data_IF_004958704544
#
_entry.id   IF_004958704544
#
_cell.length_a   1.000
_cell.length_b   1.000
_cell.length_c   1.000
_cell.angle_alpha   90.00
_cell.angle_beta   90.00
_cell.angle_gamma   90.00
#
_symmetry.space_group_name_H-M   'P 1'
#
loop_
_entity.id
_entity.type
_entity.pdbx_description
1 polymer ?
#
# COMPACT_ATOMS: atom_id res chain seq x y z
N UNK A 1 27.89 4.25 6.31
CA UNK A 1 26.49 4.09 5.53
C UNK A 1 25.22 3.30 5.42
N UNK A 2 25.83 1.92 5.84
CA UNK A 2 24.51 0.57 5.81
C UNK A 2 23.97 0.65 7.08
N UNK A 3 24.64 1.13 8.34
CA UNK A 3 23.85 1.30 9.61
C UNK A 3 22.66 1.95 9.38
N UNK A 4 22.88 3.30 8.60
CA UNK A 4 22.09 4.22 8.41
C UNK A 4 20.65 4.08 7.52
N UNK A 5 21.73 3.31 6.01
CA UNK A 5 20.19 2.72 5.54
C UNK A 5 19.43 1.60 5.94
N UNK A 6 20.09 1.06 6.91
CA UNK A 6 18.98 0.13 7.37
C UNK A 6 18.15 0.02 8.44
N UNK A 7 18.68 1.48 9.81
CA UNK A 7 18.23 2.18 10.23
C UNK A 7 16.63 2.59 9.91
N UNK A 8 16.99 3.73 7.97
CA UNK A 8 15.50 4.29 7.74
C UNK A 8 14.74 3.00 6.81
N UNK A 9 15.14 1.89 6.67
CA UNK A 9 14.31 0.37 6.29
C UNK A 9 13.32 0.29 7.20
N UNK A 10 14.06 -0.07 8.66
CA UNK A 10 13.36 -0.71 9.52
C UNK A 10 12.09 0.43 10.01
N UNK A 11 12.41 1.51 10.12
CA UNK A 11 11.47 3.00 10.52
C UNK A 11 10.85 3.16 9.74
N UNK A 12 10.99 2.96 7.94
CA UNK A 12 9.72 2.71 7.37
C UNK A 12 8.78 1.48 7.29
N UNK A 13 9.69 0.22 7.72
CA UNK A 13 8.66 -0.93 8.47
C UNK A 13 7.58 -1.21 8.65
N UNK A 14 8.56 -0.15 10.36
CA UNK A 14 7.29 0.10 11.65
C UNK A 14 6.32 0.89 10.84
N UNK A 15 6.45 1.86 10.37
CA UNK A 15 5.74 3.22 10.23
C UNK A 15 4.01 2.38 9.11
N UNK A 16 4.72 1.42 8.40
CA UNK A 16 3.60 0.67 7.47
C UNK A 16 2.97 -0.06 8.25
N UNK A 17 3.26 -0.07 9.53
CA UNK A 17 2.67 -1.71 10.29
C UNK A 17 0.83 -1.36 10.81
N UNK A 18 0.79 0.07 11.18
CA UNK A 18 -0.39 0.70 11.42
C UNK A 18 -1.31 0.49 10.32
N UNK A 19 -1.16 1.18 9.12
CA UNK A 19 -1.89 0.97 7.83
C UNK A 19 -2.04 -0.75 7.86
N UNK A 20 -1.18 -1.73 7.75
CA UNK A 20 -1.36 -2.72 7.70
C UNK A 20 -2.11 -3.67 8.80
N UNK A 21 -2.43 -3.28 10.05
CA UNK A 21 -3.17 -3.85 10.97
C UNK A 21 -4.50 -3.85 10.69
N UNK A 22 -4.87 -3.30 10.22
CA UNK A 22 -6.68 -2.78 9.58
C UNK A 22 -6.87 -4.10 8.92
N UNK A 23 -6.32 -4.33 7.86
CA UNK A 23 -6.27 -5.26 6.78
C UNK A 23 -6.67 -6.76 7.21
N UNK A 24 -6.57 -7.27 8.06
CA UNK A 24 -7.31 -8.87 8.80
C UNK A 24 -8.70 -8.43 8.88
N UNK A 25 -9.06 -7.28 9.54
CA UNK A 25 -10.14 -7.29 9.63
C UNK A 25 -11.03 -6.56 8.64
N UNK A 26 -10.90 -5.89 7.77
CA UNK A 26 -11.45 -5.97 6.57
C UNK A 26 -11.55 -7.09 5.77
N UNK A 27 -10.49 -8.04 5.51
CA UNK A 27 -10.58 -9.13 4.82
C UNK A 27 -11.57 -9.78 5.30
N UNK A 28 -11.72 -9.93 7.03
CA UNK A 28 -12.68 -10.86 7.21
C UNK A 28 -13.96 -10.20 7.12
N UNK A 29 -14.30 -9.14 7.24
CA UNK A 29 -15.66 -8.18 6.58
C UNK A 29 -15.88 -8.96 5.10
N UNK A 30 -15.10 -8.42 4.61
CA UNK A 30 -15.10 -8.82 2.87
C UNK A 30 -15.76 -10.39 2.92
N UNK A 31 -15.11 -11.48 3.31
CA UNK A 31 -15.16 -12.83 3.44
C UNK A 31 -16.81 -13.02 3.75
N UNK A 32 -16.75 -12.75 4.97
CA UNK A 32 -18.10 -12.78 5.94
C UNK A 32 -19.45 -12.41 5.06
N UNK A 33 -19.28 -11.22 4.34
CA UNK A 33 -20.02 -10.61 3.82
C UNK A 33 -20.24 -11.02 2.29
N UNK A 34 -19.52 -12.08 1.69
CA UNK A 34 -19.52 -12.65 0.08
C UNK A 34 -20.97 -13.18 0.28
N UNK A 35 -21.12 -14.00 -1.15
CA UNK A 35 -22.72 -14.63 -1.58
C UNK A 35 -22.55 -15.93 -1.34
N UNK A 36 -21.26 -16.45 -1.18
CA UNK A 36 -21.01 -18.02 -0.64
C UNK A 36 -21.11 -18.12 0.53
N UNK A 37 -21.02 -17.20 1.31
CA UNK A 37 -21.15 -17.42 2.89
C UNK A 37 -22.12 -16.86 3.83
N UNK A 38 -22.23 -15.80 4.51
CA UNK A 38 -23.60 -14.82 5.13
C UNK A 38 -24.22 -14.24 4.23
N UNK A 39 -24.33 -13.54 2.74
CA UNK A 39 -24.45 -13.17 2.04
C UNK A 39 -25.30 -11.98 2.58
N UNK A 40 -24.14 -11.10 3.23
CA UNK A 40 -24.91 -9.70 3.86
C UNK A 40 -24.02 -8.73 3.38
N UNK A 41 -24.38 -8.18 2.45
CA UNK A 41 -23.50 -6.69 1.29
C UNK A 41 -22.97 -6.03 2.10
N UNK A 42 -23.67 -5.21 3.12
CA UNK A 42 -23.59 -4.44 3.32
C UNK A 42 -22.30 -4.31 4.61
N UNK A 43 -21.70 -5.80 5.46
CA UNK A 43 -20.61 -6.23 5.48
C UNK A 43 -19.54 -6.48 4.64
N UNK A 44 -19.80 -7.12 3.35
CA UNK A 44 -18.84 -6.91 2.26
C UNK A 44 -18.17 -5.27 1.97
N UNK A 45 -19.52 -4.53 2.05
CA UNK A 45 -18.88 -3.36 1.17
C UNK A 45 -18.08 -2.29 2.33
N UNK A 46 -18.18 -2.62 3.79
CA UNK A 46 -17.77 -1.86 4.80
C UNK A 46 -16.16 -2.70 4.46
N UNK A 47 -16.17 -3.36 4.48
CA UNK A 47 -14.84 -4.52 4.52
C UNK A 47 -14.19 -3.38 3.31
N UNK A 48 -15.02 -3.51 2.32
CA UNK A 48 -13.91 -2.81 0.70
C UNK A 48 -13.32 -1.46 1.29
N UNK A 49 -14.12 -0.86 1.66
CA UNK A 49 -13.75 0.37 1.75
C UNK A 49 -12.35 0.94 2.22
N UNK A 50 -11.98 0.02 3.14
CA UNK A 50 -10.16 -0.08 3.37
C UNK A 50 -9.45 -0.65 2.19
N UNK A 51 -9.54 -1.62 1.57
CA UNK A 51 -9.22 -1.81 0.46
C UNK A 51 -9.32 -0.49 -0.72
N UNK A 52 -9.90 -0.31 -1.11
CA UNK A 52 -10.37 1.11 -1.73
C UNK A 52 -9.71 2.27 -1.83
N UNK A 53 -8.97 2.45 -0.51
CA UNK A 53 -8.79 3.70 -0.16
C UNK A 53 -7.42 3.51 1.12
N UNK A 54 -6.70 2.19 0.33
CA UNK A 54 -5.47 1.57 0.76
C UNK A 54 -4.30 2.78 0.61
N UNK A 55 -4.08 3.51 -0.59
CA UNK A 55 -3.21 4.38 -0.68
C UNK A 55 -3.37 5.64 0.40
N UNK A 56 -4.39 6.43 0.64
CA UNK A 56 -4.53 7.17 2.12
C UNK A 56 -4.42 6.67 2.96
N UNK A 57 -4.45 5.60 3.29
CA UNK A 57 -4.45 4.51 4.65
C UNK A 57 -3.04 5.11 4.71
N UNK A 58 -1.88 4.26 3.40
CA UNK A 58 -0.58 4.34 3.88
C UNK A 58 0.00 5.34 3.71
N UNK A 59 -0.56 6.52 2.90
CA UNK A 59 0.24 8.11 3.04
C UNK A 59 -0.14 8.98 4.68
N UNK A 60 -1.15 8.64 5.24
CA UNK A 60 -1.73 8.62 6.95
C UNK A 60 -0.38 8.33 8.02
N UNK A 61 -0.25 6.78 7.69
CA UNK A 61 0.07 5.84 8.79
C UNK A 61 1.98 6.11 8.52
N UNK A 62 2.28 6.28 7.32
CA UNK A 62 3.49 6.13 6.88
C UNK A 62 4.48 7.87 7.71
N UNK A 63 2.99 8.94 7.50
CA UNK A 63 3.10 10.55 8.22
C UNK A 63 3.36 10.56 9.20
N UNK A 64 2.59 9.61 10.24
CA UNK A 64 2.26 9.90 11.70
C UNK A 64 2.85 8.94 12.08
N UNK A 65 3.15 7.47 11.67
CA UNK A 65 4.24 6.72 12.04
C UNK A 65 5.90 7.54 12.18
N UNK A 66 6.11 7.87 11.19
CA UNK A 66 7.49 8.57 10.78
C UNK A 66 7.72 9.69 11.92
N UNK A 67 6.33 10.70 11.64
CA UNK A 67 6.49 12.05 12.85
C UNK A 67 6.25 11.65 13.93
N UNK A 68 6.33 10.55 14.62
CA UNK A 68 6.37 10.51 15.92
C UNK A 68 4.53 10.34 16.52
N UNK A 69 3.80 10.34 15.52
CA UNK A 69 2.42 10.20 16.32
C UNK A 69 1.64 11.56 16.25
N UNK A 70 2.25 12.53 15.38
CA UNK A 70 1.70 13.73 15.76
C UNK A 70 0.44 13.93 14.10
N UNK A 71 -0.40 13.92 15.22
CA UNK A 71 -1.55 14.29 13.84
C UNK A 71 -1.57 15.20 12.89
N UNK A 72 -0.57 16.68 13.12
CA UNK A 72 -0.94 17.22 12.12
C UNK A 72 0.01 16.69 11.22
N UNK A 73 0.87 15.77 11.16
CA UNK A 73 1.47 15.39 9.80
C UNK A 73 0.77 14.66 9.10
N UNK A 74 0.18 13.50 9.73
CA UNK A 74 -1.28 12.80 9.46
C UNK A 74 -2.29 13.72 8.27
N UNK A 75 -2.91 14.88 9.18
CA UNK A 75 -3.74 15.71 8.06
C UNK A 75 -2.82 16.06 7.15
N UNK A 76 -1.66 16.58 7.04
CA UNK A 76 -0.74 17.02 6.15
C UNK A 76 -0.42 16.14 5.11
N UNK A 77 -0.52 14.58 4.70
CA UNK A 77 -0.53 13.26 4.51
C UNK A 77 -1.56 13.20 3.47
N UNK A 78 -3.17 13.79 4.06
CA UNK A 78 -4.36 13.85 3.59
C UNK A 78 -4.90 14.58 2.55
N UNK A 79 -3.95 15.87 2.78
CA UNK A 79 -4.25 16.85 1.69
C UNK A 79 -3.00 17.15 0.93
N UNK A 80 -1.79 16.29 1.21
CA UNK A 80 -0.85 16.21 0.04
C UNK A 80 -1.14 14.87 -0.83
N UNK A 81 -1.93 14.63 -0.72
CA UNK A 81 -2.44 12.82 -0.80
C UNK A 81 -3.31 13.17 -2.43
N UNK A 82 -4.67 13.85 -1.87
CA UNK A 82 -5.34 14.89 -2.64
C UNK A 82 -4.80 15.38 -3.68
N UNK A 83 -4.06 16.36 -3.54
CA UNK A 83 -3.57 17.40 -4.31
C UNK A 83 -2.14 16.45 -5.04
N UNK A 84 -1.81 15.41 -4.76
CA UNK A 84 -1.24 15.05 -5.96
C UNK A 84 -1.80 14.04 -6.97
N UNK A 85 -3.36 13.21 -6.20
CA UNK A 85 -4.23 12.50 -7.58
C UNK A 85 -4.94 13.64 -8.27
N UNK A 86 -5.40 14.72 -7.74
CA UNK A 86 -5.90 15.93 -8.60
C UNK A 86 -4.99 16.64 -10.03
N UNK A 87 -3.83 16.31 -9.30
CA UNK A 87 -2.72 16.67 -10.42
C UNK A 87 -2.10 16.11 -10.98
N UNK A 88 -1.83 14.82 -10.99
CA UNK A 88 -1.85 13.73 -11.54
C UNK A 88 -3.28 13.36 -12.94
N UNK A 89 -4.11 13.78 -12.24
CA UNK A 89 -5.65 13.58 -13.29
C UNK A 89 -4.97 14.66 -14.03
N UNK A 90 -5.00 15.82 -14.17
CA UNK A 90 -5.37 17.08 -14.42
C UNK A 90 -4.19 17.45 -15.76
N UNK A 91 -2.86 16.84 -15.16
CA UNK A 91 -1.66 16.20 -16.20
C UNK A 91 -1.94 15.57 -17.17
N UNK A 92 -2.33 14.52 -16.83
CA UNK A 92 -2.37 13.15 -17.49
C UNK A 92 -3.68 13.84 -18.64
N UNK A 93 -4.86 14.86 -18.20
CA UNK A 93 -5.70 14.79 -19.28
C UNK A 93 -4.82 15.77 -20.07
N UNK A 94 -4.35 17.13 -19.45
CA UNK A 94 -3.18 18.34 -20.36
C UNK A 94 -1.91 16.99 -21.84
N UNK A 95 -1.48 15.84 -21.45
CA UNK A 95 -1.03 15.30 -21.82
C UNK A 95 -1.66 14.08 -22.64
N UNK A 96 -2.76 14.09 -23.09
CA UNK A 96 -3.66 13.59 -23.63
C UNK A 96 -3.75 11.99 -23.56
N UNK A 97 -3.41 11.62 -21.93
CA UNK A 97 -3.58 10.06 -21.82
C UNK A 97 -4.76 9.51 -21.62
N UNK A 98 -4.47 8.32 -22.33
CA UNK A 98 -6.13 7.66 -21.67
C UNK A 98 -6.23 6.97 -20.20
N UNK A 99 -7.05 6.79 -19.95
CA UNK A 99 -7.61 5.77 -18.94
C UNK A 99 -6.64 4.40 -18.82
N UNK A 100 -6.06 4.30 -18.12
CA UNK A 100 -5.10 2.94 -18.26
C UNK A 100 -6.13 1.55 -18.41
N UNK A 101 -7.17 1.18 -17.60
CA UNK A 101 -7.93 0.70 -18.42
C UNK A 101 -9.83 1.03 -18.07
N UNK A 102 -10.67 0.38 -18.86
CA UNK A 102 -12.11 0.52 -18.88
C UNK A 102 -12.47 0.63 -17.64
N UNK A 103 -12.88 2.07 -17.19
CA UNK A 103 -13.62 2.61 -15.64
C UNK A 103 -12.22 2.88 -14.34
N UNK A 104 -11.21 2.87 -15.37
CA UNK A 104 -10.50 3.55 -14.19
C UNK A 104 -10.34 4.78 -13.51
N UNK A 105 -10.81 5.08 -12.27
CA UNK A 105 -11.23 6.32 -11.86
C UNK A 105 -9.84 7.36 -12.26
N UNK A 106 -8.76 6.92 -12.27
CA UNK A 106 -7.61 7.84 -12.74
C UNK A 106 -7.03 8.02 -13.79
N UNK A 107 -6.33 8.93 -14.08
CA UNK A 107 -5.82 8.88 -15.42
C UNK A 107 -4.43 8.18 -15.48
N UNK A 108 -3.64 8.65 -14.50
CA UNK A 108 -2.43 8.08 -14.03
C UNK A 108 -2.35 7.77 -12.45
N UNK A 109 -2.50 6.39 -11.67
CA UNK A 109 -2.83 6.02 -10.72
C UNK A 109 -1.30 5.76 -10.10
N UNK A 110 -1.18 6.06 -9.10
CA UNK A 110 -0.08 5.77 -8.44
C UNK A 110 -0.13 4.76 -7.14
N UNK A 111 -1.68 4.32 -6.67
CA UNK A 111 -1.53 3.40 -5.45
C UNK A 111 -1.18 4.01 -4.68
N UNK A 112 -0.66 2.92 -4.36
CA UNK A 112 -0.02 2.72 -2.65
C UNK A 112 1.19 3.49 -2.64
N UNK A 113 1.40 3.45 -3.71
CA UNK A 113 3.73 4.22 -3.82
C UNK A 113 2.76 5.75 -3.94
N UNK A 114 2.17 5.78 -4.60
CA UNK A 114 1.95 7.50 -4.23
C UNK A 114 1.37 7.96 -3.11
N UNK A 115 0.68 7.12 -2.31
CA UNK A 115 0.68 7.17 -0.58
C UNK A 115 1.31 7.07 -0.10
N UNK A 116 2.46 6.15 -0.05
CA UNK A 116 3.89 6.04 0.88
C UNK A 116 4.96 7.59 0.25
N UNK A 117 5.02 7.86 -0.80
CA UNK A 117 5.60 8.51 -1.12
C UNK A 117 5.50 10.18 -0.10
N UNK A 118 4.42 10.89 -0.19
CA UNK A 118 2.79 11.06 0.26
C UNK A 118 3.40 11.62 1.85
N UNK A 119 3.43 10.05 1.79
CA UNK A 119 3.61 10.22 3.73
C UNK A 119 4.77 10.44 4.44
N UNK A 120 5.53 10.18 3.00
CA UNK A 120 7.17 10.30 3.56
C UNK A 120 7.84 11.65 3.44
N UNK A 121 6.98 12.31 2.78
CA UNK A 121 7.16 14.19 2.16
C UNK A 121 6.57 14.34 3.42
N UNK A 122 5.23 14.34 3.62
CA UNK A 122 4.45 14.82 4.60
C UNK A 122 5.30 14.86 6.29
N UNK A 123 6.00 13.42 6.36
CA UNK A 123 6.55 13.04 7.69
C UNK A 123 8.44 13.97 8.05
N UNK A 124 8.93 14.00 6.49
CA UNK A 124 9.65 15.02 6.44
C UNK A 124 9.98 16.20 6.57
N UNK A 125 8.37 17.38 5.67
CA UNK A 125 8.29 18.59 6.34
C UNK A 125 7.65 18.85 7.32
N UNK A 126 7.25 17.90 8.13
CA UNK A 126 6.78 17.99 9.45
C UNK A 126 8.16 18.36 10.70
N UNK A 127 9.20 16.88 9.98
CA UNK A 127 10.21 17.11 11.34
C UNK A 127 11.29 18.24 10.97
N UNK A 128 11.11 18.69 9.89
CA UNK A 128 11.99 19.72 9.47
C UNK A 128 11.04 21.55 9.45
N UNK A 129 10.08 21.46 9.59
CA UNK A 129 9.09 23.14 9.67
C UNK A 129 8.31 22.86 10.58
N UNK A 130 7.94 21.93 11.68
CA UNK A 130 6.91 21.76 12.67
C UNK A 130 7.10 23.30 13.44
N UNK A 131 8.83 23.53 13.44
CA UNK A 131 9.33 24.58 14.54
C UNK A 131 9.17 25.80 13.73
N UNK A 132 8.72 25.74 12.57
CA UNK A 132 9.60 27.84 11.28
C UNK A 132 8.61 28.45 11.98
N UNK A 133 9.50 29.53 11.98
CA UNK A 133 8.95 31.13 12.61
C UNK A 133 9.03 32.18 10.97
N UNK A 134 7.76 32.39 10.80
CA UNK A 134 7.66 33.01 9.51
C UNK A 134 7.19 34.46 10.11
N UNK A 135 7.59 35.67 9.11
CA UNK A 135 7.44 37.15 9.23
C UNK A 135 6.12 37.21 10.07
N UNK A 136 6.15 38.71 10.81
CA UNK A 136 4.81 38.93 11.67
C UNK A 136 3.66 39.00 11.15
N UNK A 137 3.46 39.29 9.73
CA UNK A 137 2.62 39.25 8.69
C UNK A 137 1.63 37.91 8.27
N UNK A 138 2.94 36.94 8.47
CA UNK A 138 2.25 34.87 8.32
C UNK A 138 2.40 34.48 9.29
N UNK A 139 2.68 35.69 10.36
CA UNK A 139 2.62 34.39 11.61
C UNK A 139 1.77 33.56 12.50
N UNK A 140 0.15 33.87 11.88
CA UNK A 140 -0.64 32.43 11.73
C UNK A 140 -0.16 31.47 11.17
N UNK A 141 0.32 31.25 10.20
CA UNK A 141 1.03 30.01 9.71
C UNK A 141 2.05 29.26 10.52
N UNK A 142 3.00 29.96 10.82
CA UNK A 142 4.44 29.47 11.63
C UNK A 142 3.68 28.14 12.74
N UNK A 143 4.90 27.29 12.86
CA UNK A 143 4.78 26.41 13.39
C UNK A 143 4.21 25.11 12.98
N UNK A 144 3.47 24.43 13.37
CA UNK A 144 2.84 23.20 12.79
C UNK A 144 1.91 23.38 12.24
N UNK A 145 1.43 24.83 12.03
CA UNK A 145 0.13 24.83 10.87
C UNK A 145 0.82 25.52 9.84
N UNK A 146 2.25 25.77 9.24
CA UNK A 146 2.69 25.72 8.32
C UNK A 146 2.88 24.15 7.43
N UNK A 147 2.82 23.10 8.24
CA UNK A 147 3.08 21.56 7.35
C UNK A 147 2.16 21.30 6.67
N UNK A 148 0.36 21.42 6.20
CA UNK A 148 -0.03 21.38 5.75
C UNK A 148 0.41 22.21 4.41
N UNK A 149 0.65 23.23 4.58
CA UNK A 149 0.76 24.58 3.39
C UNK A 149 1.69 23.88 2.53
N UNK A 150 3.58 23.79 3.30
CA UNK A 150 4.04 23.24 2.67
C UNK A 150 3.96 21.63 2.03
N UNK A 151 3.61 20.88 2.54
CA UNK A 151 3.30 19.82 1.94
C UNK A 151 2.43 19.48 0.70
N UNK A 152 1.34 20.77 0.64
CA UNK A 152 0.31 20.82 -0.57
C UNK A 152 1.26 21.44 -1.53
N UNK A 153 2.02 22.15 -1.55
CA UNK A 153 3.02 23.28 -2.39
C UNK A 153 4.22 21.71 -3.18
N UNK A 154 4.44 20.80 -2.48
CA UNK A 154 5.55 20.11 -2.32
C UNK A 154 4.51 19.06 -3.15
N UNK A 155 3.26 18.79 -2.94
CA UNK A 155 2.84 17.75 -3.70
C UNK A 155 2.38 17.76 -5.26
N UNK A 156 2.00 18.96 -5.30
CA UNK A 156 1.75 19.51 -6.36
C UNK A 156 2.65 19.28 -7.18
N UNK A 157 4.59 19.94 -7.36
CA UNK A 157 5.46 19.54 -7.65
C UNK A 157 5.96 18.32 -8.19
N UNK A 158 5.38 17.18 -6.95
CA UNK A 158 5.63 16.34 -7.00
C UNK A 158 4.54 15.64 -8.30
N UNK A 159 3.09 15.97 -8.12
CA UNK A 159 2.45 15.42 -8.97
C UNK A 159 2.80 15.73 -10.26
N UNK A 160 3.08 16.97 -10.65
CA UNK A 160 3.70 17.24 -12.16
C UNK A 160 5.01 16.26 -12.61
N UNK A 161 5.96 16.13 -11.45
CA UNK A 161 6.81 15.50 -12.13
C UNK A 161 6.63 14.25 -12.23
N UNK A 162 5.71 13.31 -11.82
CA UNK A 162 5.40 11.74 -11.86
C UNK A 162 4.56 11.96 -12.84
N UNK A 163 3.43 13.13 -13.05
CA UNK A 163 2.72 12.73 -14.52
C UNK A 163 3.97 11.69 -15.64
N UNK A 164 4.83 13.12 -15.84
CA UNK A 164 5.93 12.22 -16.45
C UNK A 164 6.27 11.33 -16.48
N UNK A 165 7.27 10.82 -15.48
CA UNK A 165 8.00 10.10 -15.41
C UNK A 165 7.28 8.58 -14.53
N UNK A 166 5.72 8.59 -14.22
CA UNK A 166 4.98 7.54 -13.56
C UNK A 166 4.52 6.46 -14.91
N UNK A 167 4.33 6.98 -15.70
CA UNK A 167 4.05 6.19 -17.04
C UNK A 167 4.83 5.36 -17.30
N UNK A 168 6.36 5.68 -17.36
CA UNK A 168 7.32 4.83 -17.65
C UNK A 168 7.28 3.66 -16.58
N UNK A 169 7.37 4.11 -14.81
CA UNK A 169 7.45 3.00 -14.40
C UNK A 169 6.45 2.15 -14.23
N UNK A 170 5.17 2.65 -14.51
CA UNK A 170 4.22 1.70 -14.95
C UNK A 170 4.09 0.77 -15.78
N UNK A 171 4.21 1.08 -16.84
CA UNK A 171 4.66 -0.18 -18.54
C UNK A 171 6.25 -0.95 -17.82
N UNK A 172 6.62 -0.41 -16.97
CA UNK A 172 7.99 -1.34 -16.68
C UNK A 172 7.43 -2.42 -15.56
N UNK A 173 6.36 -2.04 -14.69
CA UNK A 173 5.57 -2.96 -13.68
C UNK A 173 4.75 -3.63 -14.85
N UNK A 174 4.04 -3.66 -15.70
CA UNK A 174 3.49 -4.34 -16.60
C UNK A 174 4.34 -5.23 -17.22
N UNK A 175 4.92 -4.77 -17.94
CA UNK A 175 6.43 -5.46 -18.23
C UNK A 175 6.64 -6.52 -17.74
N UNK A 176 7.18 -6.33 -16.15
CA UNK A 176 7.83 -7.37 -15.44
C UNK A 176 7.03 -8.58 -14.63
N UNK A 177 5.47 -7.98 -14.64
CA UNK A 177 4.58 -8.63 -14.13
C UNK A 177 3.97 -9.41 -15.06
N UNK A 178 4.20 -8.95 -16.58
CA UNK A 178 3.53 -10.31 -17.75
C UNK A 178 5.13 -11.34 -17.50
N UNK A 179 6.02 -10.97 -17.44
CA UNK A 179 6.74 -12.09 -17.91
C UNK A 179 7.33 -12.98 -16.52
N UNK A 180 6.68 -12.45 -15.54
CA UNK A 180 6.64 -13.21 -13.81
C UNK A 180 5.47 -14.41 -13.76
N UNK A 181 4.66 -13.71 -14.43
CA UNK A 181 3.26 -14.07 -14.55
C UNK A 181 3.18 -15.43 -15.44
N UNK A 182 3.57 -15.38 -16.57
CA UNK A 182 3.74 -16.55 -17.62
C UNK A 182 5.31 -17.47 -17.36
N UNK A 183 5.76 -17.28 -16.45
CA UNK A 183 6.71 -18.14 -15.78
C UNK A 183 6.83 -18.71 -14.57
N UNK A 184 6.39 -20.01 -14.34
CA UNK A 184 6.98 -20.95 -12.66
C UNK A 184 8.46 -20.38 -11.92
N UNK A 185 9.35 -19.79 -12.91
CA UNK A 185 10.75 -19.78 -12.17
C UNK A 185 10.53 -18.29 -12.02
N UNK A 186 9.49 -17.38 -12.50
CA UNK A 186 8.98 -16.61 -11.74
C UNK A 186 8.48 -15.95 -10.83
N UNK A 187 7.13 -16.69 -10.58
CA UNK A 187 6.57 -17.31 -9.09
C UNK A 187 7.61 -17.31 -8.08
N UNK A 188 8.62 -18.19 -8.15
CA UNK A 188 9.52 -18.72 -7.60
C UNK A 188 10.50 -17.21 -7.00
N UNK A 189 10.73 -16.34 -7.94
CA UNK A 189 11.65 -15.07 -8.00
C UNK A 189 10.68 -14.39 -7.11
N UNK A 190 9.78 -14.22 -7.01
CA UNK A 190 8.69 -13.32 -6.57
C UNK A 190 8.78 -13.67 -5.49
N UNK A 191 8.08 -15.05 -4.89
CA UNK A 191 8.11 -15.03 -3.53
C UNK A 191 9.29 -15.44 -2.55
N UNK A 192 10.20 -15.39 -3.41
CA UNK A 192 11.45 -15.65 -2.66
C UNK A 192 11.68 -14.24 -1.98
N UNK A 193 11.50 -12.93 -3.18
CA UNK A 193 12.16 -11.14 -2.65
C UNK A 193 11.22 -10.82 -1.74
N UNK A 194 9.48 -11.33 -1.99
CA UNK A 194 8.37 -11.21 -0.67
C UNK A 194 8.89 -11.16 0.31
N UNK A 195 9.05 -13.26 0.69
CA UNK A 195 9.42 -13.45 1.35
C UNK A 195 11.05 -13.17 2.27
N UNK A 196 11.94 -12.52 1.56
CA UNK A 196 12.90 -11.60 1.97
C UNK A 196 12.98 -10.60 2.81
N UNK A 197 11.62 -9.67 2.28
CA UNK A 197 11.36 -8.20 2.46
C UNK A 197 10.77 -7.97 3.78
N UNK A 198 9.64 -9.53 4.53
CA UNK A 198 9.05 -9.66 5.32
C UNK A 198 9.81 -9.30 6.20
N UNK A 199 11.08 -9.32 7.18
CA UNK A 199 11.74 -8.72 8.40
C UNK A 199 12.13 -7.28 8.26
N UNK A 200 12.01 -6.69 7.20
CA UNK A 200 11.91 -5.22 6.80
C UNK A 200 10.51 -4.86 6.21
N UNK A 201 9.67 -5.03 7.00
CA UNK A 201 7.75 -4.26 6.47
C UNK A 201 8.23 -4.16 4.84
N UNK A 202 8.93 -4.24 3.83
CA UNK A 202 9.05 -3.90 2.75
C UNK A 202 8.37 -4.63 1.64
N UNK A 203 7.98 -5.63 2.22
CA UNK A 203 7.29 -6.86 1.23
C UNK A 203 5.51 -6.26 1.23
N UNK A 204 5.11 -5.08 1.78
CA UNK A 204 4.16 -4.36 1.06
C UNK A 204 4.39 -3.58 -0.10
N UNK A 205 5.71 -3.13 0.20
CA UNK A 205 5.59 -2.11 -1.15
C UNK A 205 5.87 -3.30 -2.52
N UNK A 206 6.87 -3.86 -2.09
CA UNK A 206 6.81 -4.93 -3.32
C UNK A 206 5.52 -5.77 -3.54
N UNK A 207 4.95 -6.33 -3.41
CA UNK A 207 3.67 -7.21 -3.47
C UNK A 207 2.11 -6.06 -3.73
N UNK A 208 2.29 -4.95 -3.35
CA UNK A 208 1.30 -3.90 -3.78
C UNK A 208 0.72 -3.93 -5.64
N UNK A 209 1.98 -3.49 -6.16
CA UNK A 209 1.68 -3.53 -7.30
C UNK A 209 1.26 -4.73 -7.94
N UNK A 210 1.60 -5.91 -7.61
CA UNK A 210 1.00 -7.42 -8.28
C UNK A 210 -0.45 -7.40 -7.55
N UNK A 211 -0.76 -7.52 -6.41
CA UNK A 211 -1.98 -7.38 -5.90
C UNK A 211 -3.07 -6.61 -6.44
N UNK A 212 -2.98 -5.24 -6.35
CA UNK A 212 -3.45 -4.24 -6.67
C UNK A 212 -3.82 -3.71 -7.92
N UNK A 213 -2.82 -3.48 -8.56
CA UNK A 213 -2.72 -2.66 -9.89
C UNK A 213 -2.45 -3.58 -11.24
N UNK A 214 -2.07 -5.49 -11.17
CA UNK A 214 -1.15 -5.90 -12.19
C UNK A 214 -2.82 -6.65 -12.66
N UNK A 215 -2.88 -6.45 -14.71
CA UNK A 215 -3.79 -6.95 -14.90
C UNK A 215 -5.14 -6.71 -14.98
N UNK A 216 -6.12 -7.04 -15.79
CA UNK A 216 -7.17 -6.56 -15.68
C UNK A 216 -8.38 -7.44 -15.88
N UNK A 217 -9.72 -7.53 -15.29
CA UNK A 217 -10.89 -8.23 -15.62
C UNK A 217 -12.10 -7.41 -15.23
N UNK A 218 -13.23 -7.90 -16.67
CA UNK A 218 -14.11 -7.34 -16.29
C UNK A 218 -14.68 -8.86 -15.86
N UNK A 219 -15.71 -8.27 -14.57
CA UNK A 219 -16.46 -9.03 -13.63
C UNK A 219 -17.88 -9.37 -14.68
N UNK A 220 -18.13 -10.21 -15.28
CA UNK A 220 -19.08 -10.86 -15.96
C UNK A 220 -20.27 -10.30 -15.61
N UNK A 221 -20.60 -10.46 -14.15
CA UNK A 221 -21.89 -10.30 -13.17
C UNK A 221 -22.17 -9.29 -12.99
N UNK A 222 -21.10 -8.34 -12.53
CA UNK A 222 -21.11 -6.69 -12.77
C UNK A 222 -21.31 -5.95 -13.62
N UNK A 223 -19.71 -6.47 -14.82
CA UNK A 223 -20.06 -5.07 -16.00
C UNK A 223 -18.53 -4.36 -15.55
N UNK A 224 -18.11 -4.18 -14.02
CA UNK A 224 -17.22 -3.53 -13.36
C UNK A 224 -15.70 -4.18 -13.85
N UNK A 225 -14.75 -3.26 -14.15
CA UNK A 225 -13.33 -4.16 -14.81
C UNK A 225 -13.05 -3.39 -13.28
N UNK A 226 -12.06 -4.85 -12.86
CA UNK A 226 -11.04 -4.64 -11.46
C UNK A 226 -9.72 -5.18 -11.95
N UNK A 227 -8.74 -4.19 -10.92
CA UNK A 227 -7.53 -4.40 -11.83
C UNK A 227 -6.60 -4.78 -10.17
N UNK A 228 -5.34 -5.94 -10.46
CA UNK A 228 -4.90 -6.87 -9.46
C UNK A 228 -4.92 -8.09 -9.27
N UNK A 229 -4.14 -9.23 -9.44
CA UNK A 229 -4.07 -10.77 -8.72
C UNK A 229 -5.16 -10.72 -7.87
N UNK A 230 -5.28 -9.70 -6.92
CA UNK A 230 -6.55 -9.96 -5.48
C UNK A 230 -7.45 -9.80 -5.84
N UNK A 231 -7.81 -8.90 -6.46
CA UNK A 231 -9.45 -8.21 -6.71
C UNK A 231 -9.88 -9.05 -8.13
N UNK A 232 -8.87 -9.30 -8.92
CA UNK A 232 -9.22 -10.04 -10.04
C UNK A 232 -9.73 -11.71 -9.25
N UNK A 233 -8.56 -12.54 -8.55
CA UNK A 233 -9.29 -13.40 -8.13
C UNK A 233 -10.17 -13.50 -7.27
N UNK A 234 -11.01 -12.17 -6.36
CA UNK A 234 -11.73 -12.29 -5.94
C UNK A 234 -13.48 -12.10 -6.28
N UNK A 235 -13.05 -11.70 -8.29
CA UNK A 235 -14.15 -10.99 -8.91
C UNK A 235 -14.56 -12.50 -9.86
N UNK A 236 -13.55 -13.73 -9.50
CA UNK A 236 -13.83 -15.26 -10.48
C UNK A 236 -12.83 -14.83 -11.60
N UNK A 237 -11.70 -14.03 -11.45
CA UNK A 237 -10.98 -14.61 -12.82
C UNK A 237 -9.84 -15.76 -12.45
N UNK A 238 -10.31 -16.71 -13.54
CA UNK A 238 -9.65 -18.32 -13.54
C UNK A 238 -8.03 -18.06 -13.89
N UNK A 239 -7.93 -16.64 -14.29
CA UNK A 239 -6.43 -16.38 -14.10
C UNK A 239 -5.86 -15.65 -13.30
N UNK A 240 -5.87 -15.38 -12.46
CA UNK A 240 -5.37 -14.92 -11.08
C UNK A 240 -5.63 -15.74 -9.65
N UNK A 241 -4.83 -14.99 -9.00
CA UNK A 241 -4.61 -15.49 -7.68
C UNK A 241 -3.57 -16.62 -7.61
N UNK A 242 -2.42 -16.63 -8.67
CA UNK A 242 -1.47 -17.53 -9.24
C UNK A 242 -0.32 -16.45 -7.89
N UNK A 243 -0.28 -15.22 -7.34
CA UNK A 243 0.67 -14.42 -6.95
C UNK A 243 0.30 -14.65 -5.31
N UNK A 244 -0.78 -15.16 -4.93
CA UNK A 244 -1.49 -15.54 -3.75
C UNK A 244 -1.15 -16.57 -3.13
N UNK A 245 -1.31 -17.59 -3.76
CA UNK A 245 -1.64 -18.94 -3.79
C UNK A 245 -0.45 -19.88 -3.34
N UNK A 246 0.65 -19.61 -3.15
CA UNK A 246 1.69 -20.00 -2.30
C UNK A 246 1.52 -19.42 -1.08
N UNK A 247 0.82 -18.47 -0.30
CA UNK A 247 0.43 -18.58 0.65
C UNK A 247 -0.39 -18.98 1.91
N UNK A 248 -1.54 -19.36 1.12
CA UNK A 248 -2.53 -20.56 1.22
C UNK A 248 -2.01 -21.65 2.55
N UNK A 249 -1.71 -22.01 1.74
CA UNK A 249 -0.72 -23.46 2.44
C UNK A 249 -0.07 -23.02 2.91
N UNK A 250 1.03 -22.20 3.47
CA UNK A 250 1.98 -21.43 3.88
C UNK A 250 1.42 -20.96 5.39
N UNK A 251 0.19 -20.59 5.38
CA UNK A 251 -0.76 -19.90 6.49
C UNK A 251 -0.88 -20.38 7.36
N UNK A 252 -1.76 -22.05 6.56
CA UNK A 252 -2.64 -22.65 6.95
C UNK A 252 -1.97 -24.42 7.61
N UNK A 253 -0.72 -24.55 6.74
CA UNK A 253 0.03 -25.66 7.75
C UNK A 253 1.29 -25.45 7.88
N UNK A 254 2.17 -24.49 7.05
CA UNK A 254 3.54 -24.01 7.20
C UNK A 254 4.13 -23.27 8.89
N UNK A 255 3.33 -22.35 8.58
CA UNK A 255 3.33 -21.59 10.28
C UNK A 255 2.96 -22.50 11.22
N UNK A 256 2.14 -22.98 10.97
CA UNK A 256 1.85 -24.18 12.51
C UNK A 256 2.39 -25.29 12.34
N UNK A 257 3.33 -25.34 11.40
CA UNK A 257 3.97 -26.81 11.29
C UNK A 257 5.38 -25.92 11.64
N UNK A 258 5.74 -24.66 11.89
CA UNK A 258 6.79 -24.67 12.02
C UNK A 258 7.17 -24.09 13.78
N UNK A 259 5.69 -23.44 14.13
CA UNK A 259 5.38 -23.31 15.52
C UNK A 259 5.48 -24.36 16.54
N UNK A 260 4.83 -25.64 15.97
CA UNK A 260 5.06 -26.96 16.39
C UNK A 260 6.16 -27.67 16.62
N UNK A 261 7.33 -27.58 15.42
CA UNK A 261 8.55 -27.93 15.20
C UNK A 261 9.34 -26.87 16.51
N UNK A 262 9.18 -25.63 16.88
CA UNK A 262 9.75 -24.60 17.58
C UNK A 262 9.17 -25.31 19.36
N UNK A 263 8.15 -25.83 19.31
CA UNK A 263 7.59 -26.20 20.33
C UNK A 263 8.34 -27.64 21.12
N UNK A 264 8.23 -28.49 19.86
CA UNK A 264 9.03 -29.64 19.81
C UNK A 264 10.65 -30.09 20.16
N UNK A 265 11.15 -29.15 20.14
CA UNK A 265 12.56 -28.83 19.89
C UNK A 265 12.78 -27.53 20.99
N UNK A 266 12.35 -26.94 21.64
CA UNK A 266 12.44 -25.91 22.84
C UNK A 266 13.05 -26.56 24.00
N UNK A 267 14.01 -26.60 24.62
CA UNK A 267 14.59 -26.90 25.88
C UNK A 267 13.73 -26.99 26.80
N UNK A 268 13.52 -28.80 27.59
CA UNK A 268 12.43 -29.15 28.55
C UNK A 268 12.21 -27.98 29.82
N UNK A 269 12.98 -27.20 30.25
CA UNK A 269 13.28 -25.82 31.06
C UNK A 269 12.02 -24.85 30.39
N UNK A 270 11.98 -24.86 29.19
CA UNK A 270 11.30 -23.81 28.64
C UNK A 270 10.21 -24.26 27.87
N UNK A 271 9.57 -25.51 27.95
CA UNK A 271 8.53 -26.12 27.15
C UNK A 271 7.08 -25.44 28.13
N UNK A 272 7.19 -24.98 28.89
CA UNK A 272 5.68 -24.98 29.67
C UNK A 272 5.57 -23.21 29.28
N UNK A 273 7.08 -22.46 29.06
CA UNK A 273 6.52 -21.03 28.96
C UNK A 273 6.50 -20.87 27.42
N UNK A 274 6.52 -21.71 26.32
CA UNK A 274 5.96 -21.32 25.33
C UNK A 274 4.34 -21.02 25.04
N UNK A 275 3.67 -20.12 24.76
CA UNK A 275 2.32 -20.12 24.74
C UNK A 275 2.03 -20.80 23.81
N UNK A 276 1.36 -21.68 23.56
CA UNK A 276 0.30 -22.69 22.61
C UNK A 276 -0.73 -21.42 22.07
#
# INVERSE_FOLDING_TARGET
MFKKAFQILQQLGRALMTPVAVLPAAGLLLRFGDKDLLNIPIIKDAGGVVFDNLPLIFAVGVAIGLAGGEGVAGLAAVIGYFILTVTLDNMGKLLGLQPPYEGAEHLIDMGVFGGIIIGLLAAYLYKRFSSIELHPVLGFFSGKRFVPIITSISSLVIGVIFSFVWPLIQNGINAASSLIADSTVGLFFYATIYRLLIPFGLHHIFYTPFYFMMGEYTDPSTGSTVTGDLTRFFAGDPTAGRFMMGDFPYMIFCLPAIALAIIHTARPEKKKRSPA
#
